data_IF_794332015506
#
_entry.id   IF_794332015506
#
_cell.length_a   1.000
_cell.length_b   1.000
_cell.length_c   1.000
_cell.angle_alpha   90.00
_cell.angle_beta   90.00
_cell.angle_gamma   90.00
#
_symmetry.space_group_name_H-M   'P 1'
#
loop_
_entity.id
_entity.type
_entity.pdbx_description
1 polymer ?
#
# COMPACT_ATOMS: atom_id res chain seq x y z
N UNK A 1 -14.04 -1.90 -25.93
CA UNK A 1 -15.13 -2.31 -24.57
C UNK A 1 -15.41 -3.29 -23.87
N UNK A 2 -14.71 -4.66 -24.75
CA UNK A 2 -14.84 -6.01 -24.14
C UNK A 2 -13.57 -6.02 -23.21
N UNK A 3 -12.41 -5.62 -23.66
CA UNK A 3 -10.88 -6.19 -23.25
C UNK A 3 -10.97 -5.39 -21.94
N UNK A 4 -11.15 -3.88 -22.02
CA UNK A 4 -10.88 -3.24 -20.70
C UNK A 4 -12.23 -4.01 -19.59
N UNK A 5 -13.67 -4.40 -19.37
CA UNK A 5 -14.16 -5.36 -19.43
C UNK A 5 -13.75 -6.31 -18.92
N UNK A 6 -13.24 -7.53 -19.37
CA UNK A 6 -12.16 -8.51 -18.95
C UNK A 6 -11.06 -8.24 -17.94
N UNK A 7 -10.31 -7.50 -18.44
CA UNK A 7 -8.85 -7.18 -17.57
C UNK A 7 -9.34 -6.85 -16.24
N UNK A 8 -10.10 -5.80 -15.97
CA UNK A 8 -10.78 -5.24 -15.01
C UNK A 8 -11.30 -6.40 -14.12
N UNK A 9 -12.40 -7.01 -14.87
CA UNK A 9 -12.52 -8.49 -13.81
C UNK A 9 -11.93 -9.32 -13.24
N UNK A 10 -10.50 -9.85 -13.95
CA UNK A 10 -9.67 -10.20 -13.38
C UNK A 10 -8.75 -9.21 -12.61
N UNK A 11 -8.22 -8.53 -12.90
CA UNK A 11 -7.61 -7.85 -11.81
C UNK A 11 -8.43 -7.52 -10.14
N UNK A 12 -9.78 -7.47 -10.52
CA UNK A 12 -10.99 -7.31 -9.55
C UNK A 12 -11.00 -8.69 -8.56
N UNK A 13 -10.51 -9.46 -8.91
CA UNK A 13 -10.55 -10.88 -8.43
C UNK A 13 -8.99 -11.20 -7.23
N UNK A 14 -8.20 -10.77 -8.56
CA UNK A 14 -6.94 -10.77 -7.50
C UNK A 14 -6.75 -9.82 -6.61
N UNK A 15 -7.27 -8.64 -6.32
CA UNK A 15 -7.54 -7.85 -5.65
C UNK A 15 -7.92 -7.73 -4.58
N UNK A 16 -8.77 -8.79 -4.60
CA UNK A 16 -10.09 -9.93 -3.41
C UNK A 16 -9.17 -10.66 -2.61
N UNK A 17 -8.43 -11.40 -3.20
CA UNK A 17 -7.87 -12.30 -2.53
C UNK A 17 -6.21 -11.82 -1.71
N UNK A 18 -5.83 -10.48 -2.21
CA UNK A 18 -4.82 -9.94 -1.40
C UNK A 18 -5.11 -10.48 0.14
N UNK A 19 -4.56 -11.34 0.95
CA UNK A 19 -4.86 -11.17 2.57
C UNK A 19 -4.08 -10.00 2.75
N UNK A 20 -3.88 -9.65 4.35
CA UNK A 20 -3.04 -8.38 4.79
C UNK A 20 -1.84 -9.03 4.68
N UNK A 21 -1.55 -10.37 5.06
CA UNK A 21 -0.34 -10.96 5.13
C UNK A 21 0.59 -11.02 3.97
N UNK A 22 -0.40 -10.96 2.80
CA UNK A 22 0.59 -10.98 1.49
C UNK A 22 1.02 -9.47 0.86
N UNK A 23 0.07 -8.47 1.88
CA UNK A 23 0.84 -7.10 1.62
C UNK A 23 2.13 -6.46 2.53
N UNK A 24 1.99 -7.41 3.29
CA UNK A 24 2.75 -6.99 5.06
C UNK A 24 4.10 -8.05 3.92
N UNK A 25 3.96 -9.34 3.69
CA UNK A 25 5.01 -9.63 3.09
C UNK A 25 5.54 -8.92 1.64
N UNK A 26 4.80 -8.86 0.65
CA UNK A 26 5.18 -7.88 -0.48
C UNK A 26 5.83 -6.63 -0.18
N UNK A 27 5.66 -5.82 1.26
CA UNK A 27 6.53 -4.64 1.35
C UNK A 27 7.43 -4.85 2.24
N UNK A 28 7.62 -5.79 3.25
CA UNK A 28 8.91 -6.68 3.46
C UNK A 28 9.80 -6.79 2.64
N UNK A 29 9.34 -7.32 1.56
CA UNK A 29 10.23 -7.78 0.36
C UNK A 29 11.28 -7.41 -0.75
N UNK A 30 9.56 -6.11 -0.80
CA UNK A 30 10.07 -4.88 -1.60
C UNK A 30 11.39 -4.06 -0.61
N UNK A 31 11.22 -3.73 0.50
CA UNK A 31 12.28 -3.16 1.40
C UNK A 31 13.41 -3.68 1.40
N UNK A 32 13.16 -4.92 1.32
CA UNK A 32 14.66 -5.97 1.94
C UNK A 32 15.29 -5.65 0.40
N UNK A 33 14.67 -6.23 -0.59
CA UNK A 33 14.92 -5.55 -2.25
C UNK A 33 15.33 -4.74 -2.24
N UNK A 34 14.73 -3.44 -1.90
CA UNK A 34 15.53 -1.92 -2.23
C UNK A 34 16.63 -1.68 -1.50
N UNK A 35 16.52 -2.30 -0.28
CA UNK A 35 18.07 -2.24 0.47
C UNK A 35 19.34 -2.90 0.12
N UNK A 36 18.99 -4.17 -0.16
CA UNK A 36 19.91 -4.85 -1.17
C UNK A 36 20.66 -4.09 -1.96
N UNK A 37 19.46 -3.63 -3.09
CA UNK A 37 19.95 -2.87 -4.39
C UNK A 37 20.75 -1.71 -3.99
N UNK A 38 20.59 -1.28 -3.28
CA UNK A 38 21.33 0.62 -2.90
C UNK A 38 22.59 0.28 -1.94
N UNK A 39 22.85 -0.76 -0.99
CA UNK A 39 23.56 -1.46 -0.73
C UNK A 39 24.70 -2.17 -1.67
N UNK A 40 24.51 -2.24 -2.54
CA UNK A 40 25.20 -2.78 -3.62
C UNK A 40 26.02 -1.87 -4.78
N UNK A 41 25.16 -0.77 -4.74
CA UNK A 41 24.72 0.52 -5.29
C UNK A 41 26.13 1.27 -4.51
N UNK A 42 26.62 1.11 -3.50
CA UNK A 42 27.19 1.64 -2.54
C UNK A 42 27.00 2.90 -1.96
N UNK A 43 25.52 2.49 -1.64
CA UNK A 43 24.98 4.15 -0.99
C UNK A 43 24.44 3.29 0.07
N UNK A 44 25.88 3.58 1.46
CA UNK A 44 25.66 3.40 2.39
C UNK A 44 25.51 4.56 3.62
N UNK A 45 25.03 5.58 3.34
CA UNK A 45 24.60 7.11 3.79
C UNK A 45 23.03 6.86 3.97
N UNK A 46 22.12 5.63 3.11
CA UNK A 46 20.75 5.81 3.02
C UNK A 46 20.20 3.89 3.28
N UNK A 47 21.35 3.22 3.29
CA UNK A 47 21.11 1.88 3.85
C UNK A 47 21.07 1.25 5.63
N UNK A 48 21.18 2.26 6.10
CA UNK A 48 21.51 2.24 8.26
C UNK A 48 19.83 2.11 8.06
N UNK A 49 19.98 1.46 9.70
CA UNK A 49 18.84 0.78 10.28
C UNK A 49 17.72 2.00 10.31
N UNK A 50 18.60 3.42 10.17
CA UNK A 50 17.57 4.25 10.96
C UNK A 50 17.47 4.97 9.63
N UNK A 51 18.32 5.26 8.72
CA UNK A 51 18.41 5.95 7.64
C UNK A 51 17.03 5.21 6.54
N UNK A 52 17.23 4.19 6.48
CA UNK A 52 16.11 2.94 5.25
C UNK A 52 15.24 3.55 5.69
N UNK A 53 14.91 2.73 6.61
CA UNK A 53 13.04 3.00 6.77
C UNK A 53 12.70 4.51 6.43
N UNK A 54 13.22 5.89 7.14
CA UNK A 54 13.11 7.08 6.69
C UNK A 54 12.95 7.39 5.18
N UNK A 55 14.07 7.36 4.68
CA UNK A 55 13.87 7.31 3.20
C UNK A 55 13.08 6.34 2.59
N UNK A 56 12.65 4.95 2.61
CA UNK A 56 11.44 4.41 2.43
C UNK A 56 10.58 5.03 2.56
N UNK A 57 10.06 5.75 3.63
CA UNK A 57 8.72 5.84 3.95
C UNK A 57 8.64 7.46 3.17
N UNK A 58 9.54 8.30 3.21
CA UNK A 58 9.07 9.61 2.63
C UNK A 58 9.47 9.54 1.39
N UNK A 59 9.82 8.44 0.36
CA UNK A 59 9.82 8.31 -0.89
C UNK A 59 8.63 7.45 -1.34
N UNK A 60 7.72 6.86 -0.52
CA UNK A 60 6.78 5.99 -0.70
C UNK A 60 5.26 6.19 -0.76
N UNK A 61 5.50 7.36 0.43
CA UNK A 61 4.34 8.81 0.81
C UNK A 61 4.45 10.29 -0.22
N UNK A 62 5.81 9.78 -1.36
CA UNK A 62 6.04 10.88 -2.53
C UNK A 62 6.23 12.20 -1.71
N UNK A 63 6.39 12.32 -0.33
CA UNK A 63 6.76 13.56 0.61
C UNK A 63 8.27 13.85 -0.10
N UNK A 64 9.34 13.46 0.00
CA UNK A 64 10.73 13.29 -0.40
C UNK A 64 11.37 14.63 -0.22
N UNK A 65 11.44 14.71 1.02
CA UNK A 65 12.53 16.26 1.95
C UNK A 65 13.83 16.41 1.60
N UNK A 66 14.30 15.39 0.79
CA UNK A 66 15.59 15.81 -0.50
C UNK A 66 16.99 15.70 0.54
N UNK A 67 16.70 15.66 2.21
CA UNK A 67 17.89 14.96 3.48
C UNK A 67 18.91 14.00 2.60
N UNK A 68 17.66 12.53 2.19
CA UNK A 68 18.26 11.52 1.83
C UNK A 68 18.27 11.21 0.54
N UNK A 69 18.75 11.16 0.02
CA UNK A 69 18.79 11.01 -1.84
C UNK A 69 20.05 10.04 -2.05
N UNK A 70 19.71 9.08 -3.18
CA UNK A 70 21.15 8.65 -3.68
C UNK A 70 22.27 9.46 -4.96
N UNK A 71 23.16 9.16 -4.68
CA UNK A 71 24.49 9.89 -5.03
C UNK A 71 24.99 9.67 -6.15
N UNK A 72 25.27 8.14 -6.13
CA UNK A 72 25.42 7.56 -7.30
C UNK A 72 24.66 7.40 -8.72
N UNK A 73 24.86 6.97 -9.16
CA UNK A 73 24.83 7.01 -11.07
C UNK A 73 23.47 5.93 -10.67
N UNK A 74 24.15 4.82 -10.57
CA UNK A 74 23.42 3.25 -10.03
C UNK A 74 22.34 3.41 -9.51
N UNK A 75 22.51 4.12 -7.69
CA UNK A 75 21.65 3.98 -7.23
C UNK A 75 20.70 5.05 -7.42
N UNK A 76 20.71 6.49 -8.38
CA UNK A 76 19.10 6.89 -8.68
C UNK A 76 19.22 6.01 -9.77
N UNK A 77 19.16 5.38 -10.86
CA UNK A 77 18.19 4.15 -11.31
C UNK A 77 17.80 3.67 -10.70
N UNK A 78 18.16 2.76 -9.27
CA UNK A 78 17.26 1.61 -8.61
C UNK A 78 16.63 2.50 -7.99
N UNK A 79 16.96 3.99 -7.23
CA UNK A 79 15.46 4.82 -7.03
C UNK A 79 14.86 4.94 -7.83
N UNK A 80 14.66 5.22 -8.95
CA UNK A 80 13.87 5.62 -10.17
C UNK A 80 13.02 4.55 -10.75
N UNK A 81 13.49 3.41 -10.62
CA UNK A 81 12.99 2.25 -11.66
C UNK A 81 12.30 0.99 -10.26
N UNK A 82 12.86 1.13 -9.36
CA UNK A 82 12.69 -0.14 -8.56
C UNK A 82 11.64 0.24 -7.28
N UNK A 83 12.78 1.53 -6.76
CA UNK A 83 11.93 1.69 -5.36
C UNK A 83 11.05 2.85 -5.78
N UNK A 84 10.34 3.44 -6.75
CA UNK A 84 9.53 4.89 -6.77
C UNK A 84 8.18 3.68 -6.84
N UNK A 85 8.15 3.04 -8.08
CA UNK A 85 7.30 2.81 -8.64
C UNK A 85 6.75 1.63 -7.54
N UNK A 86 7.33 0.78 -7.13
CA UNK A 86 6.94 -0.19 -6.28
C UNK A 86 6.66 0.34 -4.96
N UNK A 87 7.51 0.90 -4.49
CA UNK A 87 6.97 1.70 -2.80
C UNK A 87 5.51 2.76 -2.74
N UNK A 88 5.96 3.47 -3.87
CA UNK A 88 4.06 4.08 -4.37
C UNK A 88 3.04 2.95 -4.45
N UNK A 89 3.24 1.98 -5.07
CA UNK A 89 1.76 1.24 -5.46
C UNK A 89 2.17 -0.17 -4.20
N UNK A 90 2.27 0.02 -3.38
CA UNK A 90 2.54 -0.63 -2.01
C UNK A 90 2.20 0.16 -0.71
N UNK A 91 2.21 1.49 -1.04
CA UNK A 91 1.79 2.36 -0.34
C UNK A 91 0.13 2.69 -0.17
N UNK A 92 -0.31 2.78 -1.46
CA UNK A 92 -1.82 2.84 -2.22
C UNK A 92 -2.46 1.96 -1.83
N UNK A 93 -1.93 0.43 -1.92
CA UNK A 93 -2.29 -0.72 -1.30
C UNK A 93 -2.81 -0.80 -0.08
N UNK A 94 -2.31 0.02 0.67
CA UNK A 94 -2.05 -0.42 2.47
C UNK A 94 -3.18 0.78 2.41
N UNK A 95 -3.08 1.90 1.72
CA UNK A 95 -4.15 3.22 1.97
C UNK A 95 -5.39 2.53 1.72
N UNK A 96 -5.56 1.78 0.25
CA UNK A 96 -6.88 1.16 -0.20
C UNK A 96 -7.70 0.28 0.92
N UNK A 97 -6.56 -0.30 1.14
CA UNK A 97 -7.15 -1.37 2.32
C UNK A 97 -7.50 -1.24 3.63
N UNK A 98 -6.98 -0.13 4.11
CA UNK A 98 -7.33 0.85 5.45
C UNK A 98 -8.45 1.50 5.53
N UNK A 99 -8.89 1.76 4.15
CA UNK A 99 -10.25 2.81 3.79
C UNK A 99 -11.22 1.63 3.67
N UNK A 100 -11.15 0.65 3.22
CA UNK A 100 -12.07 -0.84 3.09
C UNK A 100 -12.54 -1.28 4.49
N UNK A 101 -10.97 -1.40 5.24
CA UNK A 101 -12.08 -1.98 6.98
C UNK A 101 -12.59 -0.53 7.22
N UNK A 102 -12.05 0.81 7.48
CA UNK A 102 -12.50 1.71 8.25
C UNK A 102 -14.37 2.24 7.80
N UNK A 103 -14.58 1.83 6.38
CA UNK A 103 -15.65 1.57 5.85
C UNK A 103 -16.56 0.89 6.74
N UNK A 104 -16.06 -1.13 6.38
CA UNK A 104 -16.82 -1.79 6.88
C UNK A 104 -17.15 -0.93 8.81
N UNK A 105 -15.94 -0.73 9.17
CA UNK A 105 -16.38 -0.58 10.78
C UNK A 105 -17.38 0.73 10.85
N UNK A 106 -17.25 1.46 9.94
CA UNK A 106 -18.19 2.73 9.91
C UNK A 106 -19.84 2.51 9.55
N UNK A 107 -19.83 1.16 8.77
CA UNK A 107 -21.39 0.89 8.35
C UNK A 107 -21.84 -0.31 9.51
N UNK A 108 -20.85 -1.23 10.08
CA UNK A 108 -21.14 -1.70 11.69
C UNK A 108 -21.81 -1.21 12.50
N UNK A 109 -20.86 0.48 12.77
CA UNK A 109 -21.07 1.29 14.06
C UNK A 109 -22.44 1.76 13.63
N UNK A 110 -22.62 2.52 12.73
CA UNK A 110 -23.96 3.04 12.12
C UNK A 110 -24.98 2.56 12.19
N UNK A 111 -25.07 1.51 11.33
CA UNK A 111 -26.71 0.87 10.68
C UNK A 111 -26.85 -0.25 11.53
N UNK A 112 -26.50 -0.39 13.19
CA UNK A 112 -27.00 -1.18 14.21
C UNK A 112 -28.64 -0.36 14.94
N UNK A 113 -28.85 0.66 13.70
CA UNK A 113 -30.51 1.48 14.09
C UNK A 113 -31.02 1.38 13.14
N UNK A 114 -31.21 0.54 11.80
CA UNK A 114 -31.88 0.86 11.34
C UNK A 114 -32.91 -1.02 10.71
N UNK A 115 -33.10 -1.70 11.96
CA UNK A 115 -34.08 -2.95 12.12
C UNK A 115 -34.57 -2.77 13.34
N UNK A 116 -35.72 -1.67 13.56
CA UNK A 116 -36.78 -2.15 14.35
C UNK A 116 -38.07 -2.69 13.25
N UNK A 117 -38.11 -4.07 13.86
CA UNK A 117 -39.57 -4.38 13.09
C UNK A 117 -40.60 -3.48 12.79
N UNK A 118 -41.23 -4.13 11.41
CA UNK A 118 -42.11 -3.41 11.22
C UNK A 118 -43.39 -4.45 11.58
N UNK A 119 -43.04 -4.90 13.05
CA UNK A 119 -43.96 -5.57 13.86
C UNK A 119 -44.36 -4.92 14.69
N UNK A 120 -45.05 -3.86 15.14
CA UNK A 120 -45.65 -3.43 16.12
C UNK A 120 -47.32 -2.80 15.80
N UNK A 121 -48.23 -3.29 15.92
CA UNK A 121 -49.34 -2.69 15.23
C UNK A 121 -50.61 -2.79 14.57
N UNK A 122 -50.80 -4.57 14.98
CA UNK A 122 -52.58 -4.74 14.83
C UNK A 122 -52.71 -5.38 16.41
N UNK A 123 -53.40 -4.50 17.13
CA UNK A 123 -54.65 -4.66 17.45
C UNK A 123 -56.02 -4.01 17.21
N UNK A 124 -57.22 -4.42 16.73
CA UNK A 124 -57.89 -5.12 17.30
C UNK A 124 -59.19 -5.63 16.42
#
# INVERSE_FOLDING_TARGET
MIIVGKLLRIVRRHVRRVSWGMVALALLAHMALSWVLLLLAGEHKLVGLDAFPYYYMTTATTIGYGDLSPRSVAGRYIAAFVLMPGAVALFATVLAKTSGVLITFWRRHHMGKMLTPICAGTPS
#
